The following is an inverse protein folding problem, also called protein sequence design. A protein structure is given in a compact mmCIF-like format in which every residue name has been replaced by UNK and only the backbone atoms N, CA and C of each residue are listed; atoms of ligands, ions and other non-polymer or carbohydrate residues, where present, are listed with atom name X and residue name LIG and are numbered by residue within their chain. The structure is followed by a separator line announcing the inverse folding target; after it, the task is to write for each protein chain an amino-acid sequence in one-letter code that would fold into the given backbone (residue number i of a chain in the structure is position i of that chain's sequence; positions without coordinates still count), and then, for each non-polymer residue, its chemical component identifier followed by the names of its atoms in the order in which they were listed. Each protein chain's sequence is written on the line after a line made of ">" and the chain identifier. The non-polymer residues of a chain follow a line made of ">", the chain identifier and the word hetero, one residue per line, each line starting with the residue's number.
data_IF_189945163174
#
_entry.id   IF_189945163174
#
_cell.length_a   1.000
_cell.length_b   1.000
_cell.length_c   1.000
_cell.angle_alpha   90.00
_cell.angle_beta   90.00
_cell.angle_gamma   90.00
#
_symmetry.space_group_name_H-M   'P 1'
#
loop_
_entity.id
_entity.type
_entity.pdbx_description
1 polymer ?
#
# COMPACT_ATOMS: atom_id res chain seq x y z
N UNK A 1 -6.82 -13.02 -2.58
CA UNK A 1 -7.44 -11.31 -2.22
C UNK A 1 -6.68 -10.19 -2.15
N UNK A 2 -6.95 -8.96 -2.89
CA UNK A 2 -6.21 -7.99 -3.06
C UNK A 2 -5.84 -6.94 -2.23
N UNK A 3 -4.41 -6.70 -1.80
CA UNK A 3 -3.98 -6.22 -0.61
C UNK A 3 -3.42 -4.68 -1.20
N UNK A 4 -3.45 -4.05 -0.29
CA UNK A 4 -3.09 -2.65 -0.78
C UNK A 4 -2.15 -2.67 0.33
N UNK A 5 -0.85 -2.01 0.05
CA UNK A 5 0.59 -1.87 0.98
C UNK A 5 0.47 -0.53 1.02
N UNK A 6 0.72 0.18 1.99
CA UNK A 6 0.84 1.74 2.76
C UNK A 6 1.65 1.84 4.16
N UNK A 7 2.71 2.76 3.95
CA UNK A 7 3.76 3.27 4.88
C UNK A 7 4.66 4.46 4.48
N UNK A 8 5.67 4.56 5.11
CA UNK A 8 6.35 5.64 5.07
C UNK A 8 7.74 5.55 3.65
N UNK A 9 7.93 7.11 2.65
CA UNK A 9 8.73 7.03 1.96
C UNK A 9 10.23 6.76 2.82
N UNK A 10 10.19 6.59 4.10
CA UNK A 10 11.68 6.23 4.68
C UNK A 10 11.28 5.10 5.15
N UNK A 11 10.59 4.14 5.19
CA UNK A 11 10.60 2.92 5.88
C UNK A 11 11.99 1.68 4.95
N UNK A 12 12.69 1.24 5.70
CA UNK A 12 13.48 0.31 5.24
C UNK A 12 13.77 -0.98 5.50
N UNK A 13 12.60 -1.38 6.37
CA UNK A 13 12.89 -2.54 7.15
C UNK A 13 12.70 -3.36 6.72
N UNK A 14 13.42 -4.35 5.37
CA UNK A 14 12.37 -5.11 4.58
C UNK A 14 12.05 -6.46 5.46
N UNK A 15 12.93 -6.78 5.56
CA UNK A 15 12.85 -7.99 6.77
C UNK A 15 11.41 -8.44 7.78
N UNK A 16 11.31 -6.98 8.42
CA UNK A 16 9.99 -6.59 9.51
C UNK A 16 8.58 -6.68 8.04
N UNK A 17 8.84 -5.95 6.93
CA UNK A 17 7.51 -6.06 6.02
C UNK A 17 7.56 -7.36 5.46
N UNK A 18 8.64 -7.99 4.78
CA UNK A 18 8.56 -9.74 4.63
C UNK A 18 8.05 -10.36 5.58
N UNK A 19 8.15 -10.05 7.16
CA UNK A 19 7.47 -11.29 7.97
C UNK A 19 6.34 -10.88 8.22
N UNK A 20 5.85 -9.57 8.07
CA UNK A 20 4.32 -9.44 8.36
C UNK A 20 3.45 -9.98 6.82
N UNK A 21 4.02 -9.48 5.75
CA UNK A 21 3.70 -10.50 4.43
C UNK A 21 3.42 -11.48 4.62
N UNK A 22 4.24 -12.36 5.13
CA UNK A 22 4.11 -14.01 5.28
C UNK A 22 3.55 -14.04 6.05
N UNK A 23 3.28 -13.53 7.26
CA UNK A 23 2.09 -13.63 8.41
C UNK A 23 0.24 -13.69 7.79
N UNK A 24 0.46 -12.85 6.66
CA UNK A 24 -0.94 -13.17 5.82
C UNK A 24 -1.78 -14.37 6.18
N UNK A 25 -3.09 -14.75 6.60
CA UNK A 25 -3.33 -15.77 6.51
C UNK A 25 -3.70 -16.50 4.99
N UNK A 26 -3.97 -15.85 4.29
CA UNK A 26 -3.89 -16.10 2.91
C UNK A 26 -3.16 -15.29 1.89
N UNK A 27 -2.38 -15.76 0.81
CA UNK A 27 -1.23 -15.62 -0.70
C UNK A 27 -2.34 -14.21 -1.24
N UNK A 28 -1.75 -12.96 -1.23
CA UNK A 28 -2.56 -12.13 -1.90
C UNK A 28 -2.76 -12.03 -3.53
N UNK A 29 -3.25 -12.13 -4.13
CA UNK A 29 -3.64 -12.65 -5.60
C UNK A 29 -2.92 -11.40 -6.80
N UNK A 30 -3.05 -10.24 -5.55
CA UNK A 30 -2.78 -8.76 -6.32
C UNK A 30 -1.71 -8.34 -5.00
N UNK A 31 -0.91 -7.37 -5.01
CA UNK A 31 -0.04 -6.16 -4.59
C UNK A 31 -0.65 -4.53 -4.86
N UNK A 32 -1.63 -3.76 -3.87
CA UNK A 32 -1.74 -2.88 -4.63
C UNK A 32 -1.11 -1.41 -3.93
N UNK A 33 -0.39 -0.54 -4.35
CA UNK A 33 0.86 0.42 -3.82
C UNK A 33 0.96 1.38 -4.76
N UNK A 34 1.06 2.34 -4.49
CA UNK A 34 1.12 4.07 -4.45
C UNK A 34 2.61 4.18 -5.64
N UNK A 35 3.59 3.22 -5.81
CA UNK A 35 4.85 3.21 -6.17
C UNK A 35 5.93 4.98 -5.86
N UNK A 36 5.81 4.59 -4.33
CA UNK A 36 6.66 5.69 -4.22
C UNK A 36 7.86 4.85 -3.39
N UNK A 37 8.74 5.51 -2.81
CA UNK A 37 9.79 5.11 -2.49
C UNK A 37 9.52 4.11 -0.77
N UNK A 38 10.37 3.56 0.15
CA UNK A 38 9.72 3.27 1.39
C UNK A 38 8.72 2.03 1.47
N UNK A 39 8.24 1.62 1.83
CA UNK A 39 6.94 0.64 1.97
C UNK A 39 6.72 0.10 1.14
N UNK A 40 5.99 1.01 -0.13
CA UNK A 40 6.12 0.58 -0.99
C UNK A 40 6.52 -0.08 -1.95
N UNK A 41 7.98 0.46 -2.14
CA UNK A 41 8.91 -0.09 -3.24
C UNK A 41 9.40 -1.54 -2.26
N UNK A 42 9.40 -1.59 -1.09
CA UNK A 42 9.60 -2.70 -0.61
C UNK A 42 8.43 -3.80 -0.48
N UNK A 43 7.33 -3.57 -0.36
CA UNK A 43 6.49 -3.94 -0.78
C UNK A 43 5.92 -5.09 -2.56
N UNK A 44 6.51 -3.82 -3.28
CA UNK A 44 6.68 -4.39 -4.51
C UNK A 44 8.24 -5.42 -4.62
N UNK A 45 8.66 -4.81 -4.24
CA UNK A 45 10.23 -6.63 -3.82
C UNK A 45 9.35 -7.41 -3.55
N UNK A 46 8.78 -7.52 -2.11
CA UNK A 46 8.50 -8.94 -1.70
C UNK A 46 7.50 -9.43 -2.76
N UNK A 47 6.49 -8.87 -3.24
CA UNK A 47 5.41 -9.58 -4.21
C UNK A 47 6.26 -10.18 -5.66
N UNK A 48 7.16 -9.38 -5.93
CA UNK A 48 7.68 -10.16 -6.81
C UNK A 48 8.48 -10.99 -6.56
N UNK A 49 9.16 -11.22 -5.55
CA UNK A 49 9.91 -12.56 -5.00
C UNK A 49 8.91 -13.49 -4.79
N UNK A 50 8.06 -12.95 -4.49
CA UNK A 50 6.92 -14.27 -3.66
C UNK A 50 5.68 -14.69 -5.39
N UNK A 51 6.51 -14.21 -6.50
CA UNK A 51 5.49 -14.10 -7.41
C UNK A 51 3.92 -13.95 -7.70
N UNK A 52 3.64 -13.20 -7.16
CA UNK A 52 2.36 -11.91 -6.92
C UNK A 52 2.37 -11.16 -7.80
N UNK A 53 1.31 -11.04 -8.61
CA UNK A 53 1.60 -9.41 -9.39
C UNK A 53 1.17 -8.33 -8.23
N UNK A 54 1.38 -7.07 -9.13
CA UNK A 54 1.97 -5.66 -8.55
C UNK A 54 0.57 -5.12 -9.68
N UNK A 55 -0.09 -4.29 -8.78
CA UNK A 55 -0.69 -2.91 -9.79
C UNK A 55 0.20 -1.34 -8.76
N UNK A 56 0.66 -0.91 -9.96
CA UNK A 56 1.87 0.22 -9.19
C UNK A 56 0.57 1.65 -9.84
N UNK A 57 0.52 2.01 -8.47
CA UNK A 57 -0.73 3.33 -8.96
C UNK A 57 0.38 4.82 -8.44
N UNK A 58 0.73 5.16 -9.29
CA UNK A 58 1.66 6.16 -8.94
C UNK A 58 1.07 7.81 -9.31
N UNK A 59 1.47 8.66 -8.35
CA UNK A 59 0.10 9.50 -7.72
C UNK A 59 1.11 10.51 -9.21
N UNK A 60 -0.02 11.64 -9.73
CA UNK A 60 0.44 12.36 -11.55
C UNK A 60 0.82 13.52 -10.56
N UNK A 61 1.81 13.87 -10.17
CA UNK A 61 2.57 15.30 -9.33
C UNK A 61 2.58 16.12 -10.62
N UNK A 62 2.93 15.83 -12.29
CA UNK A 62 2.96 16.76 -13.13
C UNK A 62 1.58 17.42 -13.83
N UNK A 63 0.59 16.69 -13.52
CA UNK A 63 -1.22 16.64 -13.93
C UNK A 63 -1.70 17.06 -12.97
N UNK A 64 -1.13 16.81 -11.62
CA UNK A 64 -2.24 17.22 -10.55
C UNK A 64 -1.91 17.51 -9.42
N UNK A 65 -0.61 18.70 -9.41
CA UNK A 65 0.06 19.23 -8.81
C UNK A 65 0.22 18.44 -6.75
N UNK A 66 -0.37 19.72 -6.12
CA UNK A 66 0.49 18.90 -4.59
C UNK A 66 -1.06 17.86 -4.34
N UNK A 67 -2.05 17.94 -5.16
CA UNK A 67 -3.40 16.96 -5.01
C UNK A 67 -3.18 16.28 -4.99
N UNK A 68 -2.14 15.18 -6.18
CA UNK A 68 -1.72 14.05 -6.89
C UNK A 68 -2.21 13.32 -5.99
N UNK A 69 -1.06 12.72 -4.55
CA UNK A 69 -1.17 12.16 -3.30
C UNK A 69 -2.67 11.61 -3.05
N UNK A 70 -3.39 12.48 -2.53
CA UNK A 70 -4.50 12.58 -2.08
C UNK A 70 -5.58 11.96 -3.10
N UNK A 71 -5.07 12.36 -4.76
CA UNK A 71 -6.15 11.81 -5.77
C UNK A 71 -5.89 10.45 -5.72
N UNK A 72 -4.54 10.16 -6.05
CA UNK A 72 -3.96 8.83 -5.91
C UNK A 72 -4.66 7.97 -4.81
N UNK A 73 -4.76 8.22 -4.16
CA UNK A 73 -5.06 7.43 -2.14
C UNK A 73 -6.48 6.74 -2.85
N UNK A 74 -7.12 8.02 -3.19
CA UNK A 74 -8.75 7.60 -3.28
C UNK A 74 -8.83 6.91 -4.91
N UNK A 75 -8.22 7.10 -5.51
CA UNK A 75 -7.82 6.01 -6.73
C UNK A 75 -7.92 4.66 -6.43
N UNK A 76 -6.67 4.16 -5.73
CA UNK A 76 -6.49 2.85 -5.34
C UNK A 76 -7.45 2.72 -4.64
N UNK A 77 -8.26 2.67 -3.89
CA UNK A 77 -9.46 2.33 -3.29
C UNK A 77 -10.86 2.57 -4.54
N UNK A 78 -11.38 3.24 -4.97
CA UNK A 78 -12.39 3.31 -6.56
C UNK A 78 -11.82 2.12 -7.41
N UNK A 79 -10.61 2.42 -7.77
CA UNK A 79 -10.31 1.47 -9.43
C UNK A 79 -9.68 0.36 -8.83
N UNK A 80 -9.07 0.22 -7.59
CA UNK A 80 -8.14 -1.17 -8.05
C UNK A 80 -9.12 -2.18 -6.49
N UNK A 81 -10.31 -1.34 -5.70
CA UNK A 81 -11.03 -2.13 -5.05
C UNK A 81 -9.95 -3.37 -4.33
N UNK A 82 -8.97 -2.74 -3.46
CA UNK A 82 -8.75 -3.31 -2.41
C UNK A 82 -9.76 -4.13 -1.13
N UNK A 83 -9.25 -5.46 -0.83
CA UNK A 83 -9.81 -5.85 0.28
C UNK A 83 -9.22 -6.12 1.18
N UNK A 84 -8.33 -5.59 1.49
CA UNK A 84 -7.18 -5.70 2.89
C UNK A 84 -6.20 -4.88 2.69
N UNK A 85 -5.95 -4.11 3.96
CA UNK A 85 -4.54 -3.16 3.74
C UNK A 85 -3.77 -3.65 5.20
N UNK A 86 -2.24 -3.33 4.75
CA UNK A 86 -1.43 -3.16 5.58
C UNK A 86 -0.90 -1.83 5.72
N UNK A 87 -0.35 -1.62 6.70
CA UNK A 87 0.00 -0.33 6.81
C UNK A 87 1.40 -0.72 7.95
N UNK A 88 2.55 0.29 7.49
CA UNK A 88 3.57 -0.30 7.96
C UNK A 88 4.00 1.54 8.88
N UNK A 89 5.04 1.96 9.53
CA UNK A 89 5.23 3.01 10.00
C UNK A 89 5.45 4.22 8.98
N UNK A 90 4.39 4.78 9.23
CA UNK A 90 4.60 6.31 8.23
C UNK A 90 3.99 7.68 8.63
N UNK A 91 4.26 8.17 7.61
CA UNK A 91 3.69 10.26 8.32
C UNK A 91 2.13 10.15 7.69
N UNK A 92 1.70 11.95 7.75
CA UNK A 92 0.43 11.73 7.09
C UNK A 92 -0.10 11.26 6.18
N UNK A 93 0.85 10.79 5.02
CA UNK A 93 0.41 9.95 3.97
C UNK A 93 -0.40 8.55 4.30
N UNK A 94 0.21 7.90 4.89
CA UNK A 94 0.04 6.83 5.37
C UNK A 94 -1.21 6.91 6.51
N UNK A 95 -1.48 7.69 7.14
CA UNK A 95 -2.58 7.94 8.27
C UNK A 95 -4.17 7.92 7.27
N UNK A 96 -3.89 8.97 6.02
CA UNK A 96 -4.38 9.83 5.60
C UNK A 96 -5.35 8.09 4.43
N UNK A 97 -4.15 7.18 4.16
CA UNK A 97 -4.70 5.47 3.39
C UNK A 97 -5.30 4.84 4.45
N UNK A 98 -4.88 4.55 5.39
CA UNK A 98 -5.37 4.34 6.50
C UNK A 98 -6.80 4.77 6.44
N UNK A 99 -7.26 5.98 6.81
CA UNK A 99 -8.55 6.73 7.21
C UNK A 99 -9.90 6.59 5.78
N UNK A 100 -8.98 6.59 4.66
CA UNK A 100 -9.69 6.02 3.58
C UNK A 100 -9.90 4.83 3.38
N UNK A 101 -9.49 3.35 3.57
CA UNK A 101 -9.58 2.36 4.09
C UNK A 101 -10.61 2.29 4.84
N UNK A 102 -10.58 2.19 5.89
CA UNK A 102 -11.46 2.45 7.38
C UNK A 102 -12.72 2.85 6.85
N UNK A 103 -12.70 4.08 6.67
CA UNK A 103 -13.89 4.66 5.75
C UNK A 103 -14.75 4.14 4.62
N UNK A 104 -14.28 3.22 4.00
CA UNK A 104 -13.99 2.39 2.74
C UNK A 104 -15.06 1.04 3.27
N UNK A 105 -14.71 0.57 4.81
CA UNK A 105 -15.14 -0.61 5.18
C UNK A 105 -14.00 -1.20 4.92
N UNK A 106 -12.58 -1.28 4.31
CA UNK A 106 -11.48 -2.23 4.25
C UNK A 106 -11.18 -2.35 5.55
N UNK A 107 -10.82 -3.71 5.95
CA UNK A 107 -9.87 -3.78 7.11
C UNK A 107 -8.35 -3.60 6.96
N UNK A 108 -7.94 -3.24 7.83
CA UNK A 108 -6.77 -2.84 8.13
C UNK A 108 -5.50 -3.25 8.85
N UNK A 109 -4.82 -3.81 8.74
CA UNK A 109 -3.65 -4.36 9.82
C UNK A 109 -2.39 -3.25 10.00
N UNK A 110 -2.07 -3.00 10.83
CA UNK A 110 -0.74 -1.92 11.92
C UNK A 110 -0.02 -3.23 12.65
N UNK A 111 0.47 -3.18 11.67
CA UNK A 111 1.93 -4.50 12.17
C UNK A 111 2.43 -4.43 13.01
N UNK A 112 3.48 -3.03 13.07
CA UNK A 112 4.16 -2.00 13.87
C UNK A 112 3.88 -1.07 14.77
#
# INVERSE_FOLDING_TARGET
>A
MRVLVTGGRDYTDYLALKTAMDMLPNKPSVVIHGNARGAAALADRWALESGIFVLRMPALWDAQGKSAGMRRNAAMISLAFPEYCVAFPGGRGTAGMVELCRKAGIPVWVPY
#
